data_IF_080957148713
#
_entry.id   IF_080957148713
#
_cell.length_a   1.000
_cell.length_b   1.000
_cell.length_c   1.000
_cell.angle_alpha   90.00
_cell.angle_beta   90.00
_cell.angle_gamma   90.00
#
_symmetry.space_group_name_H-M   'P 1'
#
loop_
_entity.id
_entity.type
_entity.pdbx_description
1 polymer ?
#
# COMPACT_ATOMS: atom_id res chain seq x y z
N UNK A 1 1.86 32.39 0.25
CA UNK A 1 2.65 33.20 1.48
C UNK A 1 3.84 32.09 2.18
N UNK A 2 2.94 31.05 2.31
CA UNK A 2 3.33 29.73 3.13
C UNK A 2 4.47 28.73 1.73
N UNK A 3 4.00 29.02 1.19
CA UNK A 3 5.24 28.03 -0.10
C UNK A 3 6.38 29.12 -0.13
N UNK A 4 6.56 30.58 -0.03
CA UNK A 4 7.55 31.30 -0.33
C UNK A 4 8.62 30.92 0.91
N UNK A 5 8.80 31.18 1.73
CA UNK A 5 9.17 30.71 2.67
C UNK A 5 9.92 29.33 3.77
N UNK A 6 8.89 28.22 2.84
CA UNK A 6 9.69 26.70 2.96
C UNK A 6 10.56 26.41 2.04
N UNK A 7 10.74 27.80 1.14
CA UNK A 7 11.89 26.90 -0.22
C UNK A 7 13.73 27.32 0.62
N UNK A 8 14.30 27.64 1.46
CA UNK A 8 15.37 27.59 2.01
C UNK A 8 16.07 26.17 1.82
N UNK A 9 15.74 25.24 1.67
CA UNK A 9 15.66 23.80 1.19
C UNK A 9 14.85 22.75 0.35
N UNK A 10 15.68 22.16 -0.70
CA UNK A 10 15.09 21.81 -1.67
C UNK A 10 14.19 20.03 -1.65
N UNK A 11 15.44 19.67 -0.70
CA UNK A 11 14.79 18.40 -0.14
C UNK A 11 13.84 18.66 0.89
N UNK A 12 13.61 19.64 1.57
CA UNK A 12 12.38 19.95 2.66
C UNK A 12 11.53 19.85 1.95
N UNK A 13 11.26 20.80 0.56
CA UNK A 13 9.89 20.81 -0.48
C UNK A 13 10.08 19.63 -1.32
N UNK A 14 10.92 18.46 -1.17
CA UNK A 14 10.48 17.31 -1.29
C UNK A 14 9.55 16.53 -0.50
N UNK A 15 10.28 16.45 0.78
CA UNK A 15 9.94 15.75 1.93
C UNK A 15 8.54 16.23 2.08
N UNK A 16 8.01 17.12 1.96
CA UNK A 16 6.78 18.12 2.31
C UNK A 16 5.93 17.50 0.94
N UNK A 17 6.32 17.40 0.17
CA UNK A 17 5.55 16.51 -1.76
C UNK A 17 5.46 15.45 -1.39
N UNK A 18 5.93 14.61 -0.96
CA UNK A 18 5.76 13.14 -0.54
C UNK A 18 5.33 12.60 0.51
N UNK A 19 5.31 13.57 1.58
CA UNK A 19 4.23 13.59 2.89
C UNK A 19 2.74 13.90 2.30
N UNK A 20 2.26 14.93 1.54
CA UNK A 20 1.08 15.43 0.99
C UNK A 20 0.69 14.72 0.04
N UNK A 21 1.24 13.63 -0.95
CA UNK A 21 0.79 12.74 -2.21
C UNK A 21 0.82 11.64 -0.73
N UNK A 22 1.09 11.36 -0.25
CA UNK A 22 1.13 10.12 1.09
C UNK A 22 -0.25 10.51 2.01
N UNK A 23 -0.73 11.10 2.25
CA UNK A 23 -2.28 11.56 2.73
C UNK A 23 -3.35 10.33 1.71
N UNK A 24 -3.43 10.53 0.57
CA UNK A 24 -4.23 9.60 -0.14
C UNK A 24 -3.90 7.69 0.58
N UNK A 25 -2.74 7.74 0.21
CA UNK A 25 -2.19 6.35 0.74
C UNK A 25 -2.51 5.85 2.46
N UNK A 26 -2.19 7.02 2.74
CA UNK A 26 -2.76 6.66 4.53
C UNK A 26 -4.45 6.47 4.35
N UNK A 27 -5.32 7.25 3.84
CA UNK A 27 -6.57 6.77 4.13
C UNK A 27 -6.68 5.26 3.17
N UNK A 28 -5.99 4.95 2.13
CA UNK A 28 -5.72 3.69 1.34
C UNK A 28 -5.57 2.73 2.78
N UNK A 29 -4.48 3.04 3.27
CA UNK A 29 -4.06 1.94 4.84
C UNK A 29 -5.36 1.59 5.72
N UNK A 30 -6.08 2.97 5.95
CA UNK A 30 -7.21 3.03 6.82
C UNK A 30 -8.24 2.27 6.41
N UNK A 31 -8.43 2.02 5.06
CA UNK A 31 -9.54 1.19 4.22
C UNK A 31 -8.99 -0.08 4.33
N UNK A 32 -7.50 -0.03 4.53
CA UNK A 32 -7.32 -2.59 4.78
C UNK A 32 -7.47 -2.77 6.49
N UNK A 33 -7.25 -1.30 7.03
CA UNK A 33 -7.26 -1.80 8.37
C UNK A 33 -8.84 -1.94 8.88
N UNK A 34 -9.63 -0.82 8.33
CA UNK A 34 -11.10 -1.10 8.51
C UNK A 34 -11.40 -2.24 9.12
N UNK A 35 -11.19 -3.34 8.03
CA UNK A 35 -12.08 -4.45 8.39
C UNK A 35 -11.97 -5.18 10.13
N UNK A 36 -10.79 -4.99 10.41
CA UNK A 36 -10.53 -5.93 10.96
C UNK A 36 -11.29 -6.14 12.71
N UNK A 37 -11.71 -4.37 13.39
CA UNK A 37 -12.44 -4.40 14.18
C UNK A 37 -13.76 -4.41 13.86
N UNK A 38 -14.02 -4.01 12.53
CA UNK A 38 -15.24 -2.82 12.20
C UNK A 38 -16.39 -4.58 11.46
N UNK A 39 -16.02 -5.77 10.78
CA UNK A 39 -16.79 -7.04 10.46
C UNK A 39 -16.96 -7.47 12.01
N UNK A 40 -16.44 -7.62 13.00
CA UNK A 40 -17.23 -8.40 14.11
C UNK A 40 -18.23 -7.62 15.35
N UNK A 41 -18.13 -5.99 14.67
CA UNK A 41 -18.97 -5.15 15.04
C UNK A 41 -20.68 -5.44 14.27
N UNK A 42 -20.55 -5.77 13.12
CA UNK A 42 -20.98 -5.76 11.83
C UNK A 42 -22.04 -7.28 11.93
N UNK A 43 -21.65 -7.92 12.06
CA UNK A 43 -21.88 -9.33 12.19
C UNK A 43 -22.54 -9.37 13.82
N UNK A 44 -22.52 -8.42 14.81
CA UNK A 44 -22.72 -8.60 15.98
C UNK A 44 -24.32 -8.86 16.16
N UNK A 45 -25.04 -8.92 17.02
CA UNK A 45 -26.44 -8.81 17.41
C UNK A 45 -26.81 -6.90 17.48
N UNK A 46 -25.65 -6.39 17.90
CA UNK A 46 -25.88 -5.14 18.48
C UNK A 46 -25.24 -4.14 17.02
N UNK A 47 -25.18 -4.79 15.45
CA UNK A 47 -24.91 -4.03 14.66
C UNK A 47 -25.50 -2.63 14.07
N UNK A 48 -24.50 -1.71 13.97
CA UNK A 48 -25.18 -0.28 13.65
C UNK A 48 -25.96 -0.37 12.57
N UNK A 49 -25.59 -1.00 11.40
CA UNK A 49 -26.80 -0.55 10.64
C UNK A 49 -28.57 -1.09 10.80
N UNK A 50 -29.11 -0.39 10.50
CA UNK A 50 -30.07 -0.25 10.10
C UNK A 50 -31.41 -1.44 9.56
N UNK A 51 -30.12 -2.28 8.51
CA UNK A 51 -30.39 -3.28 7.56
C UNK A 51 -30.31 -4.66 9.32
N UNK A 52 -29.90 -4.55 10.10
CA UNK A 52 -29.36 -5.31 11.02
C UNK A 52 -27.98 -6.16 10.31
N UNK A 53 -27.79 -6.80 11.63
CA UNK A 53 -26.33 -8.50 11.63
C UNK A 53 -26.13 -8.67 10.09
N UNK A 54 -24.65 -8.42 9.98
CA UNK A 54 -24.27 -9.26 8.44
C UNK A 54 -24.19 -10.42 8.73
N UNK A 55 -24.43 -11.38 7.37
CA UNK A 55 -24.04 -12.54 7.91
C UNK A 55 -22.65 -12.86 7.35
N UNK A 56 -22.08 -14.20 7.69
CA UNK A 56 -20.61 -14.52 7.19
C UNK A 56 -20.17 -14.44 6.15
N UNK A 57 -21.06 -14.50 5.32
CA UNK A 57 -20.83 -14.76 3.38
C UNK A 57 -21.24 -13.15 3.31
N UNK A 58 -21.79 -11.95 3.45
CA UNK A 58 -21.63 -10.61 3.52
C UNK A 58 -20.26 -10.35 3.53
N UNK A 59 -20.11 -11.08 5.32
CA UNK A 59 -19.13 -10.08 5.83
C UNK A 59 -17.52 -10.72 4.84
N UNK A 60 -17.79 -11.64 4.87
CA UNK A 60 -16.56 -12.40 3.55
C UNK A 60 -16.31 -11.18 2.61
N UNK A 61 -17.61 -10.87 1.66
CA UNK A 61 -17.67 -10.05 0.64
C UNK A 61 -17.73 -8.81 0.81
N UNK A 62 -17.92 -8.11 1.78
CA UNK A 62 -17.41 -6.92 2.20
C UNK A 62 -15.83 -6.30 2.03
N UNK A 63 -15.18 -7.71 2.69
CA UNK A 63 -13.50 -7.61 2.81
C UNK A 63 -13.06 -7.56 1.03
N UNK A 64 -13.36 -8.48 1.10
CA UNK A 64 -12.61 -9.30 -0.33
C UNK A 64 -13.55 -8.34 -1.44
N UNK A 65 -14.13 -8.04 -1.80
CA UNK A 65 -15.10 -6.96 -3.12
C UNK A 65 -13.67 -6.03 -3.31
N UNK A 66 -12.96 -5.58 -2.17
CA UNK A 66 -11.83 -4.47 -2.10
C UNK A 66 -11.01 -4.99 -3.50
N UNK A 67 -10.40 -6.01 -3.73
CA UNK A 67 -9.52 -6.71 -4.71
C UNK A 67 -10.16 -6.57 -5.78
N UNK A 68 -11.60 -7.00 -6.56
CA UNK A 68 -12.00 -6.88 -7.75
C UNK A 68 -12.05 -5.38 -7.78
N UNK A 69 -12.02 -4.05 -7.38
CA UNK A 69 -12.04 -2.97 -7.07
C UNK A 69 -10.48 -2.80 -7.31
N UNK A 70 -9.13 -2.98 -6.80
CA UNK A 70 -8.15 -3.14 -6.97
C UNK A 70 -7.35 -3.63 -8.24
N UNK A 71 -8.38 -4.75 -9.05
CA UNK A 71 -8.23 -5.24 -10.21
C UNK A 71 -8.62 -4.06 -10.83
N UNK A 72 -9.75 -3.67 -11.47
CA UNK A 72 -10.74 -2.56 -12.05
C UNK A 72 -8.93 -1.16 -12.10
N UNK A 73 -9.15 -0.96 -10.99
CA UNK A 73 -8.28 0.27 -10.88
C UNK A 73 -6.68 -0.01 -11.47
N UNK A 74 -6.42 -0.95 -11.91
CA UNK A 74 -4.81 -1.33 -12.21
C UNK A 74 -5.31 -1.66 -14.21
N UNK A 75 -6.14 -1.92 -14.23
CA UNK A 75 -6.45 -2.09 -15.96
C UNK A 75 -6.62 -0.62 -16.24
N UNK A 76 -7.43 0.01 -15.42
CA UNK A 76 -7.99 1.61 -15.69
C UNK A 76 -6.39 2.50 -15.54
N UNK A 77 -5.53 2.31 -14.77
CA UNK A 77 -4.19 3.02 -14.71
C UNK A 77 -3.39 2.85 -15.84
N UNK A 78 -3.29 1.43 -16.80
CA UNK A 78 -2.38 1.29 -17.52
C UNK A 78 -2.56 2.15 -18.90
N UNK A 79 -4.36 2.94 -19.01
CA UNK A 79 -4.29 3.23 -20.16
C UNK A 79 -4.19 5.15 -19.89
N UNK A 80 -4.60 5.58 -18.41
CA UNK A 80 -4.61 7.08 -17.75
C UNK A 80 -3.29 6.83 -17.64
N UNK A 81 -2.10 6.82 -16.96
CA UNK A 81 -1.07 7.08 -16.77
C UNK A 81 0.05 8.04 -17.97
N UNK A 82 0.19 7.66 -18.59
CA UNK A 82 1.01 8.36 -19.61
C UNK A 82 0.21 9.52 -20.58
N UNK A 83 -0.97 9.25 -20.36
CA UNK A 83 -2.09 10.05 -20.87
C UNK A 83 -1.86 11.75 -20.18
N UNK A 84 -2.36 11.24 -19.17
CA UNK A 84 -3.43 12.37 -18.58
C UNK A 84 -1.94 12.74 -17.10
N UNK A 85 -0.67 12.00 -17.03
CA UNK A 85 -0.02 12.75 -16.07
C UNK A 85 0.04 12.04 -14.61
N UNK A 86 0.53 12.12 -14.13
CA UNK A 86 0.62 11.48 -12.15
C UNK A 86 -0.44 12.54 -11.24
N UNK A 87 -0.98 13.77 -11.54
CA UNK A 87 -1.68 14.54 -10.64
C UNK A 87 -3.03 13.99 -11.18
N UNK A 88 -3.22 13.61 -11.95
CA UNK A 88 -5.14 13.84 -11.94
C UNK A 88 -5.19 12.44 -11.89
N UNK A 89 -4.75 11.11 -12.26
CA UNK A 89 -4.94 9.93 -10.99
C UNK A 89 -4.99 10.15 -9.87
N UNK A 90 -4.22 10.66 -9.16
CA UNK A 90 -4.06 10.60 -7.84
C UNK A 90 -5.40 11.20 -7.12
N UNK A 91 -5.92 12.59 -8.12
CA UNK A 91 -7.47 13.31 -7.40
C UNK A 91 -8.23 12.19 -7.83
N UNK A 92 -7.98 11.78 -9.01
CA UNK A 92 -9.52 10.52 -9.19
C UNK A 92 -9.28 9.63 -7.68
N UNK A 93 -8.70 8.86 -7.41
CA UNK A 93 -8.27 8.59 -6.73
C UNK A 93 -8.68 8.87 -5.06
N UNK A 94 -8.02 9.98 -5.12
CA UNK A 94 -8.85 10.51 -3.69
C UNK A 94 -9.84 10.65 -4.08
N UNK A 95 -11.01 10.95 -4.82
CA UNK A 95 -12.73 11.31 -5.26
C UNK A 95 -13.16 9.94 -4.56
N UNK A 96 -12.46 8.72 -5.51
CA UNK A 96 -13.16 7.69 -5.11
C UNK A 96 -12.98 7.44 -3.58
N UNK A 97 -11.75 7.80 -3.07
CA UNK A 97 -12.09 7.60 -1.75
C UNK A 97 -12.88 8.52 -0.95
N UNK A 98 -13.29 9.63 -0.91
CA UNK A 98 -14.19 10.44 -0.67
C UNK A 98 -15.64 10.34 -0.99
N UNK A 99 -15.71 9.32 -1.91
CA UNK A 99 -16.95 8.79 -2.19
C UNK A 99 -17.34 7.29 -0.83
N UNK A 100 -16.25 6.94 -1.15
CA UNK A 100 -16.36 5.51 0.01
C UNK A 100 -16.40 5.98 1.13
N UNK A 101 -15.63 6.99 1.74
CA UNK A 101 -15.76 7.25 3.20
C UNK A 101 -16.98 8.11 3.15
N UNK A 102 -17.85 9.06 2.34
CA UNK A 102 -19.38 9.25 2.07
C UNK A 102 -20.32 7.69 2.64
N UNK A 103 -20.47 7.00 1.68
CA UNK A 103 -20.84 6.18 2.03
C UNK A 103 -21.29 4.88 3.12
N UNK A 104 -19.88 4.82 3.68
CA UNK A 104 -19.91 3.93 4.94
C UNK A 104 -20.27 4.98 5.72
N UNK A 105 -20.33 6.53 5.65
CA UNK A 105 -20.66 7.77 7.01
C UNK A 105 -22.17 7.29 7.17
N UNK A 106 -23.01 6.83 6.02
CA UNK A 106 -24.39 7.12 5.18
C UNK A 106 -24.96 5.27 5.58
N UNK A 107 -24.38 4.51 5.44
CA UNK A 107 -24.47 3.14 5.30
C UNK A 107 -25.68 2.70 6.47
N UNK A 108 -26.93 2.35 5.30
CA UNK A 108 -28.24 2.11 5.99
C UNK A 108 -28.51 0.44 5.19
N UNK A 109 -27.45 -0.03 4.87
CA UNK A 109 -27.52 -1.70 4.52
C UNK A 109 -25.83 -1.97 3.69
N UNK A 110 -25.86 -3.31 3.58
CA UNK A 110 -24.33 -3.95 3.13
C UNK A 110 -24.21 -3.29 1.63
N UNK A 111 -25.22 -2.98 0.43
CA UNK A 111 -24.88 -2.60 -0.44
C UNK A 111 -23.73 -1.36 -0.30
N UNK A 112 -24.28 -0.39 0.47
CA UNK A 112 -23.07 1.05 0.89
C UNK A 112 -21.92 -0.07 1.31
N UNK A 113 -21.56 -0.64 1.98
CA UNK A 113 -20.40 -1.15 2.30
C UNK A 113 -19.58 -2.02 0.96
N UNK A 114 -20.44 -3.05 0.20
CA UNK A 114 -20.05 -3.53 -0.74
C UNK A 114 -19.25 -2.05 -2.11
N UNK A 115 -20.07 -1.06 -2.41
CA UNK A 115 -19.75 0.22 -3.48
C UNK A 115 -18.70 0.82 -2.09
N UNK A 116 -18.84 1.19 -1.21
CA UNK A 116 -17.32 1.82 -0.87
C UNK A 116 -16.07 0.87 -0.95
N UNK A 117 -16.31 -0.03 -0.56
CA UNK A 117 -15.34 -0.96 -0.55
C UNK A 117 -14.06 -1.12 -2.09
N UNK A 118 -15.22 -1.61 -2.77
CA UNK A 118 -15.18 -1.48 -4.23
C UNK A 118 -14.08 0.00 -4.96
N UNK A 119 -15.21 0.64 -4.68
CA UNK A 119 -14.18 2.48 -4.69
C UNK A 119 -12.86 2.57 -4.21
N UNK A 120 -12.77 2.23 -2.71
CA UNK A 120 -11.63 2.24 -2.10
C UNK A 120 -10.20 0.66 -2.67
N UNK A 121 -10.97 0.05 -3.33
CA UNK A 121 -10.42 -1.06 -4.28
C UNK A 121 -9.67 -0.18 -5.61
N UNK A 122 -10.37 0.25 -6.49
CA UNK A 122 -9.94 0.98 -7.13
C UNK A 122 -8.96 2.20 -7.14
N UNK A 123 -9.36 3.02 -5.97
CA UNK A 123 -8.17 4.01 -5.68
C UNK A 123 -7.09 2.94 -5.54
N UNK A 124 -7.11 1.92 -4.34
CA UNK A 124 -5.79 1.51 -4.05
C UNK A 124 -5.12 1.01 -5.35
N UNK A 125 -5.20 0.56 -6.14
CA UNK A 125 -4.77 -0.07 -7.15
C UNK A 125 -4.15 0.73 -8.14
N UNK A 126 -4.71 1.95 -8.63
CA UNK A 126 -4.31 3.29 -9.05
C UNK A 126 -3.21 4.08 -8.18
N UNK A 127 -3.62 4.44 -7.07
CA UNK A 127 -2.67 5.19 -5.89
C UNK A 127 -1.34 4.49 -5.60
N UNK A 128 -1.18 2.90 -5.58
CA UNK A 128 0.37 1.91 -4.92
C UNK A 128 1.20 2.81 -6.15
N UNK A 129 0.59 2.43 -7.34
CA UNK A 129 1.49 3.11 -8.45
C UNK A 129 2.04 4.29 -8.59
N UNK A 130 1.43 5.16 -8.47
CA UNK A 130 1.55 6.78 -8.77
C UNK A 130 2.38 7.40 -8.11
N UNK A 131 1.96 6.64 -6.56
CA UNK A 131 2.39 7.49 -5.47
C UNK A 131 3.65 7.25 -5.36
N UNK A 132 4.47 5.70 -5.78
CA UNK A 132 5.84 5.44 -5.85
C UNK A 132 6.59 5.83 -7.39
N UNK A 133 5.89 5.99 -8.19
CA UNK A 133 6.56 7.06 -9.23
C UNK A 133 6.69 8.61 -9.13
N UNK A 134 5.47 9.06 -9.09
CA UNK A 134 5.60 10.67 -8.64
C UNK A 134 6.59 10.58 -7.41
N UNK A 135 6.49 9.94 -5.99
CA UNK A 135 7.75 10.72 -5.48
C UNK A 135 9.01 10.14 -6.24
N UNK A 136 9.76 9.15 -6.91
CA UNK A 136 10.74 8.66 -7.62
C UNK A 136 11.14 9.65 -8.12
N UNK A 137 10.25 10.12 -9.48
CA UNK A 137 10.36 11.32 -10.17
C UNK A 137 10.77 12.91 -9.53
N UNK A 138 10.30 13.41 -8.39
CA UNK A 138 10.33 14.44 -8.20
C UNK A 138 11.51 14.04 -7.35
N UNK A 139 12.05 12.94 -6.30
CA UNK A 139 13.17 12.78 -5.91
C UNK A 139 14.70 13.15 -6.11
N UNK A 140 15.62 13.67 -5.63
CA UNK A 140 16.89 13.81 -5.88
C UNK A 140 17.63 12.93 -5.48
N UNK A 141 18.71 11.72 -6.08
CA UNK A 141 19.43 10.81 -6.01
C UNK A 141 19.36 10.54 -4.66
N UNK A 142 20.12 11.32 -3.81
CA UNK A 142 20.83 11.34 -2.45
C UNK A 142 19.08 11.29 -1.21
N UNK A 143 18.01 11.38 -1.45
CA UNK A 143 16.97 11.17 -1.19
C UNK A 143 15.92 10.33 -1.03
N UNK A 144 16.35 9.60 -2.45
CA UNK A 144 15.27 8.80 -2.93
C UNK A 144 14.81 7.64 -2.15
N UNK A 145 15.85 7.16 -2.13
CA UNK A 145 15.40 5.73 -1.00
C UNK A 145 14.51 6.30 0.31
N UNK A 146 14.78 7.25 0.90
CA UNK A 146 14.27 7.63 2.04
C UNK A 146 12.63 8.04 1.81
N UNK A 147 12.43 9.21 0.81
CA UNK A 147 11.16 9.59 0.20
C UNK A 147 10.44 7.94 0.05
N UNK A 148 10.96 7.24 -1.19
CA UNK A 148 10.23 5.75 -1.24
C UNK A 148 9.80 5.05 -0.03
N UNK A 149 10.48 5.21 0.88
CA UNK A 149 9.91 4.63 2.42
C UNK A 149 9.28 5.07 2.73
N UNK A 150 8.58 6.24 2.31
CA UNK A 150 7.52 7.44 3.43
C UNK A 150 5.94 6.41 3.03
N UNK A 151 5.55 5.87 1.69
CA UNK A 151 4.73 5.03 1.58
C UNK A 151 3.90 4.36 1.89
N UNK A 152 5.01 3.06 2.56
CA UNK A 152 4.67 2.39 3.26
C UNK A 152 4.90 2.10 4.88
N UNK A 153 5.43 3.05 4.95
CA UNK A 153 5.05 3.97 6.93
C UNK A 153 3.72 4.68 6.83
N UNK A 154 3.12 5.68 5.62
CA UNK A 154 1.59 5.78 6.10
C UNK A 154 0.99 5.20 5.58
N UNK A 155 1.33 3.87 4.72
CA UNK A 155 -0.40 2.95 4.92
C UNK A 155 0.00 2.30 6.21
N UNK A 156 1.14 1.79 6.45
CA UNK A 156 0.65 1.27 8.03
C UNK A 156 0.22 1.98 9.14
N UNK A 157 0.63 3.11 9.13
CA UNK A 157 -0.03 4.31 9.91
C UNK A 157 -1.56 4.44 10.20
N UNK A 158 -2.06 4.35 8.56
CA UNK A 158 -3.09 4.37 8.02
C UNK A 158 -3.94 2.88 8.86
N UNK A 159 -3.20 1.87 8.70
CA UNK A 159 -4.33 0.57 9.11
C UNK A 159 -4.15 0.61 10.76
N UNK A 160 -3.03 1.00 11.75
CA UNK A 160 -2.93 1.64 12.98
C UNK A 160 -4.39 2.07 13.27
N UNK A 161 -4.40 3.66 13.01
CA UNK A 161 -5.27 4.34 13.13
C UNK A 161 -6.61 3.57 12.53
N UNK A 162 -6.98 2.76 11.36
CA UNK A 162 -8.00 1.86 11.74
C UNK A 162 -8.70 0.89 12.46
N UNK A 163 -7.41 0.40 13.03
CA UNK A 163 -7.48 -0.66 14.43
C UNK A 163 -7.75 0.47 15.04
N UNK A 164 -7.71 1.33 15.72
CA UNK A 164 -7.63 2.26 16.78
C UNK A 164 -9.05 3.39 16.65
N UNK A 165 -9.19 3.32 15.44
CA UNK A 165 -10.61 4.34 15.27
C UNK A 165 -11.81 3.58 15.18
N UNK A 166 -11.89 2.60 14.81
CA UNK A 166 -13.09 2.02 14.24
C UNK A 166 -13.37 1.08 15.71
N UNK A 167 -12.25 0.65 16.68
CA UNK A 167 -12.54 -0.37 17.72
C UNK A 167 -13.05 0.66 18.42
N UNK A 168 -12.99 1.90 19.14
CA UNK A 168 -13.16 2.89 19.73
C UNK A 168 -14.37 3.98 19.54
N UNK A 169 -14.40 4.26 18.49
CA UNK A 169 -15.25 5.38 17.56
C UNK A 169 -16.32 4.62 17.54
N UNK A 170 -17.84 5.34 17.18
CA UNK A 170 -18.97 5.00 16.69
C UNK A 170 -18.58 4.75 15.25
N UNK A 171 -19.51 3.54 14.74
CA UNK A 171 -19.31 3.31 13.36
C UNK A 171 -19.66 4.35 12.38
N UNK A 172 -20.30 5.17 12.53
CA UNK A 172 -21.11 6.06 11.39
C UNK A 172 -20.12 7.69 11.78
N UNK A 173 -19.54 7.91 12.61
CA UNK A 173 -18.04 8.77 13.41
C UNK A 173 -16.78 8.50 12.52
N UNK A 174 -16.33 6.94 12.90
CA UNK A 174 -15.40 6.78 12.00
C UNK A 174 -14.64 7.25 10.29
N UNK A 175 -15.94 7.37 9.78
CA UNK A 175 -15.45 7.88 8.38
C UNK A 175 -15.22 9.77 8.01
N UNK A 176 -15.34 9.92 9.13
CA UNK A 176 -15.13 11.84 9.56
C UNK A 176 -13.62 11.61 9.51
N UNK A 177 -13.25 10.94 10.41
CA UNK A 177 -11.36 11.00 10.85
C UNK A 177 -10.74 10.71 9.65
N UNK A 178 -11.06 9.49 8.47
CA UNK A 178 -10.78 9.40 7.38
C UNK A 178 -10.78 10.70 6.06
N UNK A 179 -12.34 11.28 6.18
CA UNK A 179 -12.26 12.20 5.86
C UNK A 179 -11.50 13.43 6.15
N UNK A 180 -10.74 13.58 7.21
CA UNK A 180 -10.10 14.84 7.68
C UNK A 180 -8.59 14.34 7.25
N UNK A 181 -8.52 13.77 7.18
CA UNK A 181 -7.20 12.91 6.70
C UNK A 181 -7.21 13.06 5.37
N UNK A 182 -7.87 12.63 4.74
CA UNK A 182 -8.25 13.25 3.02
C UNK A 182 -7.92 14.75 2.61
N UNK A 183 -8.84 15.50 3.52
CA UNK A 183 -8.32 16.58 3.77
C UNK A 183 -7.22 16.99 3.68
N UNK A 184 -6.33 16.68 4.24
CA UNK A 184 -4.95 17.17 4.35
C UNK A 184 -4.15 16.88 3.01
N UNK A 185 -4.44 15.90 2.11
CA UNK A 185 -4.51 15.87 0.74
C UNK A 185 -4.66 17.06 -0.24
N UNK A 186 -5.86 17.36 0.20
CA UNK A 186 -5.57 18.89 -0.76
C UNK A 186 -4.67 19.86 -0.95
N UNK A 187 -3.64 20.00 0.02
CA UNK A 187 -2.29 20.58 0.73
C UNK A 187 -1.51 20.06 -1.08
N UNK A 188 -2.29 18.59 -1.85
CA UNK A 188 -0.94 18.61 -2.87
C UNK A 188 -1.49 19.36 -3.90
N UNK A 189 -2.47 20.09 -4.35
CA UNK A 189 -2.64 20.80 -5.18
C UNK A 189 -1.42 21.69 -5.51
N UNK A 190 -1.43 22.11 -4.35
CA UNK A 190 0.05 23.40 -4.90
C UNK A 190 1.11 22.79 -5.26
N UNK A 191 1.23 21.20 -5.43
CA UNK A 191 2.44 20.74 -6.14
C UNK A 191 2.49 20.61 -7.37
N UNK A 192 3.87 20.84 -8.73
CA UNK A 192 3.79 21.38 -9.69
C UNK A 192 3.68 19.10 -10.27
N UNK A 193 3.32 19.37 -11.43
CA UNK A 193 3.60 18.05 -11.85
C UNK A 193 5.19 17.85 -11.88
N UNK A 194 5.17 16.25 -12.19
CA UNK A 194 6.98 15.61 -12.31
C UNK A 194 7.30 16.45 -13.26
N UNK A 195 8.66 16.61 -13.62
CA UNK A 195 9.50 17.19 -14.54
C UNK A 195 9.38 16.12 -15.80
N UNK A 196 9.96 14.50 -15.16
CA UNK A 196 9.62 13.72 -16.23
C UNK A 196 8.16 13.61 -16.68
N UNK A 197 7.14 13.36 -16.52
CA UNK A 197 6.06 13.31 -16.97
C UNK A 197 6.16 14.57 -18.15
N UNK A 198 6.70 15.92 -17.98
CA UNK A 198 6.12 17.03 -18.87
C UNK A 198 7.71 16.93 -19.84
N UNK A 199 8.52 16.33 -19.07
CA UNK A 199 9.35 16.23 -20.70
C UNK A 199 9.17 15.43 -21.55
N UNK A 200 8.48 13.94 -21.06
CA UNK A 200 7.57 12.87 -21.94
C UNK A 200 6.81 13.87 -22.53
N UNK A 201 5.95 14.40 -21.96
CA UNK A 201 5.05 15.69 -23.02
C UNK A 201 5.19 17.30 -23.87
N UNK A 202 6.76 16.47 -23.99
CA UNK A 202 7.52 18.00 -24.78
C UNK A 202 7.03 19.52 -23.87
N UNK A 203 6.89 19.31 -22.75
CA UNK A 203 6.57 20.79 -21.91
C UNK A 203 7.70 21.08 -21.61
N UNK A 204 8.73 21.76 -22.21
CA UNK A 204 9.94 22.05 -21.62
C UNK A 204 10.24 23.42 -20.62
N UNK A 205 9.48 24.13 -20.77
CA UNK A 205 9.15 25.30 -20.32
C UNK A 205 8.51 24.73 -18.59
N UNK A 206 7.34 24.28 -18.71
CA UNK A 206 6.92 23.44 -16.97
C UNK A 206 8.15 22.70 -17.00
N UNK A 207 8.52 22.07 -17.37
CA UNK A 207 8.87 21.02 -16.52
C UNK A 207 10.15 21.51 -15.95
N UNK A 208 11.18 22.59 -16.61
CA UNK A 208 12.06 23.45 -15.87
C UNK A 208 11.65 23.87 -14.68
N UNK A 209 10.21 24.33 -14.69
CA UNK A 209 9.56 25.13 -13.35
C UNK A 209 9.50 24.20 -12.42
N UNK A 210 9.07 23.19 -12.75
CA UNK A 210 8.94 21.93 -12.03
C UNK A 210 10.22 21.34 -11.01
N UNK A 211 11.42 21.39 -11.67
CA UNK A 211 12.19 20.75 -11.34
C UNK A 211 13.11 22.15 -10.46
N UNK A 212 12.97 23.26 -10.89
CA UNK A 212 13.25 24.23 -9.79
C UNK A 212 12.58 24.48 -8.31
N UNK A 213 11.26 24.29 -8.85
CA UNK A 213 10.35 24.42 -7.48
C UNK A 213 10.94 23.32 -6.30
N UNK A 214 11.56 21.87 -7.02
CA UNK A 214 11.72 20.46 -6.03
C UNK A 214 12.82 21.01 -5.52
N UNK A 215 13.61 21.27 -6.32
CA UNK A 215 15.55 21.95 -5.91
C UNK A 215 15.36 23.20 -5.40
N UNK A 216 14.19 23.85 -4.95
CA UNK A 216 14.57 25.04 -3.70
C UNK A 216 15.45 26.27 -4.71
N UNK A 217 16.17 26.42 -3.91
CA UNK A 217 17.44 27.58 -3.91
C UNK A 217 18.48 26.59 -4.67
N UNK A 218 18.60 25.64 -4.74
CA UNK A 218 20.22 24.58 -5.44
C UNK A 218 20.64 25.69 -6.66
N UNK A 219 21.99 26.39 -6.67
CA UNK A 219 22.47 26.51 -7.59
C UNK A 219 22.02 26.42 -8.79
N UNK A 220 21.67 27.82 -9.54
CA UNK A 220 21.13 27.55 -10.89
C UNK A 220 21.52 26.64 -11.79
N UNK A 221 23.05 26.97 -11.87
CA UNK A 221 23.80 26.13 -12.79
C UNK A 221 23.79 24.64 -12.75
N UNK A 222 23.83 24.19 -11.57
CA UNK A 222 23.27 22.46 -10.77
C UNK A 222 21.80 21.81 -11.39
N UNK A 223 21.07 22.62 -11.63
CA UNK A 223 19.69 22.39 -11.76
C UNK A 223 19.58 22.64 -13.28
N UNK A 224 20.27 23.47 -13.99
CA UNK A 224 20.12 23.36 -15.38
C UNK A 224 21.21 22.29 -15.75
N UNK A 225 22.24 21.92 -15.39
CA UNK A 225 22.97 20.47 -15.59
C UNK A 225 22.01 19.39 -15.74
N UNK A 226 21.48 19.09 -14.29
CA UNK A 226 20.48 18.30 -14.36
C UNK A 226 19.32 18.09 -15.16
N UNK A 227 18.45 19.28 -15.42
CA UNK A 227 17.53 19.13 -16.44
C UNK A 227 18.04 18.52 -18.06
N UNK A 228 19.09 19.39 -18.31
CA UNK A 228 19.51 18.73 -19.26
C UNK A 228 19.68 17.32 -19.80
N UNK A 229 21.03 16.90 -18.29
CA UNK A 229 20.88 15.31 -18.34
C UNK A 229 19.58 14.24 -18.37
N UNK A 230 18.96 14.92 -17.84
CA UNK A 230 16.97 14.26 -17.95
C UNK A 230 16.55 14.59 -18.99
N UNK A 231 16.52 15.48 -19.82
CA UNK A 231 15.87 15.55 -21.18
C UNK A 231 16.65 14.44 -22.01
N UNK A 232 18.33 14.73 -22.13
CA UNK A 232 18.91 13.53 -22.25
C UNK A 232 18.79 12.16 -22.42
N UNK A 233 18.33 11.86 -21.03
CA UNK A 233 18.11 10.67 -20.86
C UNK A 233 16.66 10.24 -21.27
N UNK A 234 15.66 11.12 -21.33
CA UNK A 234 14.45 10.92 -21.83
C UNK A 234 14.09 10.57 -23.16
N UNK A 235 14.85 11.20 -24.14
CA UNK A 235 15.12 11.55 -25.33
C UNK A 235 15.54 9.80 -26.00
N UNK A 236 16.64 9.60 -25.00
CA UNK A 236 17.11 8.15 -25.37
C UNK A 236 15.90 7.05 -25.25
N UNK A 237 14.77 7.23 -24.46
CA UNK A 237 13.76 6.37 -24.16
C UNK A 237 13.11 6.24 -24.87
N UNK A 238 12.26 7.76 -25.65
CA UNK A 238 11.25 8.01 -26.53
C UNK A 238 11.83 7.07 -27.72
N UNK A 239 12.68 7.42 -28.04
CA UNK A 239 13.18 6.82 -29.24
C UNK A 239 13.23 5.03 -29.27
N UNK A 240 12.86 3.97 -28.75
CA UNK A 240 12.78 2.76 -27.89
C UNK A 240 11.35 1.96 -27.87
N UNK A 241 10.38 2.69 -28.08
CA UNK A 241 8.78 2.51 -27.16
C UNK A 241 7.80 1.51 -27.89
N UNK A 242 8.45 0.80 -28.74
CA UNK A 242 7.24 -0.28 -29.35
C UNK A 242 7.84 -1.38 -28.81
N UNK A 243 7.44 -2.03 -27.03
CA UNK A 243 7.70 -3.21 -26.76
C UNK A 243 7.26 -4.22 -27.88
N UNK A 244 8.77 -4.92 -27.70
CA UNK A 244 8.26 -6.01 -29.02
C UNK A 244 8.08 -7.52 -28.15
N UNK A 245 7.47 -8.43 -28.52
CA UNK A 245 7.49 -9.86 -27.73
C UNK A 245 8.88 -10.18 -28.06
N UNK A 246 9.67 -9.74 -28.96
CA UNK A 246 11.56 -10.22 -28.58
C UNK A 246 11.60 -9.59 -27.34
N UNK A 247 11.44 -8.57 -27.02
CA UNK A 247 12.16 -8.06 -25.70
C UNK A 247 11.63 -9.07 -24.35
N UNK A 248 10.88 -10.52 -24.85
CA UNK A 248 10.37 -11.71 -23.54
C UNK A 248 11.26 -12.54 -24.08
N UNK A 249 11.75 -12.82 -25.23
CA UNK A 249 12.81 -14.07 -25.59
C UNK A 249 14.41 -14.54 -24.73
N UNK A 250 14.61 -13.24 -24.16
CA UNK A 250 16.13 -13.72 -23.22
C UNK A 250 16.09 -14.41 -22.37
N UNK A 251 16.57 -15.68 -22.38
CA UNK A 251 16.68 -16.66 -21.00
C UNK A 251 16.74 -15.55 -19.73
N UNK A 252 17.59 -14.72 -19.81
CA UNK A 252 17.80 -13.64 -18.80
C UNK A 252 16.48 -13.49 -18.25
N UNK A 253 16.05 -12.78 -18.93
CA UNK A 253 14.44 -12.18 -18.83
C UNK A 253 13.45 -12.97 -18.60
N UNK A 254 13.18 -14.00 -19.10
CA UNK A 254 12.15 -14.93 -18.72
C UNK A 254 12.67 -15.45 -17.24
N UNK A 255 13.79 -16.16 -16.54
CA UNK A 255 14.55 -15.89 -15.78
C UNK A 255 13.87 -15.05 -14.32
N UNK A 256 14.51 -13.67 -14.85
CA UNK A 256 13.68 -12.63 -13.91
C UNK A 256 12.33 -12.51 -13.95
N UNK A 257 11.82 -12.68 -14.99
CA UNK A 257 9.94 -12.59 -14.70
C UNK A 257 9.50 -13.72 -13.75
N UNK A 258 9.98 -15.24 -14.19
CA UNK A 258 9.60 -16.42 -13.60
C UNK A 258 10.57 -16.10 -11.57
N UNK A 259 11.56 -15.56 -11.18
CA UNK A 259 11.77 -14.86 -9.99
C UNK A 259 10.59 -14.10 -9.49
N UNK A 260 10.79 -13.01 -10.10
CA UNK A 260 9.70 -11.68 -9.24
C UNK A 260 8.25 -12.35 -9.20
N UNK A 261 7.76 -13.19 -10.03
CA UNK A 261 6.19 -13.79 -10.45
C UNK A 261 6.36 -14.81 -9.03
N UNK A 262 7.29 -15.56 -8.99
CA UNK A 262 7.23 -16.81 -7.66
C UNK A 262 7.65 -15.88 -6.59
N UNK A 263 8.27 -14.35 -5.81
CA UNK A 263 8.79 -13.97 -4.99
C UNK A 263 7.56 -13.05 -4.36
N UNK A 264 7.08 -12.97 -5.78
CA UNK A 264 5.48 -11.94 -6.16
C UNK A 264 4.31 -12.51 -5.24
N UNK A 265 4.54 -13.79 -5.94
CA UNK A 265 3.32 -14.92 -5.76
C UNK A 265 3.16 -15.12 -3.88
N UNK A 266 4.39 -15.66 -3.37
CA UNK A 266 4.71 -15.80 -2.53
C UNK A 266 4.27 -14.49 -1.12
N UNK A 267 4.94 -13.64 -1.24
CA UNK A 267 3.93 -12.98 -0.91
C UNK A 267 3.06 -12.70 -0.39
N UNK A 268 1.69 -12.46 -1.36
CA UNK A 268 0.30 -12.72 -1.18
C UNK A 268 0.08 -14.11 -0.84
N UNK A 269 0.34 -15.20 -0.69
CA UNK A 269 0.24 -17.02 -0.36
C UNK A 269 0.83 -16.64 0.91
N UNK A 270 1.28 -15.63 1.55
CA UNK A 270 2.06 -15.80 3.12
C UNK A 270 0.99 -15.48 3.93
N UNK A 271 -0.45 -15.30 3.87
CA UNK A 271 -1.31 -14.88 4.45
C UNK A 271 -1.54 -13.52 5.22
N UNK A 272 -0.32 -12.64 5.34
CA UNK A 272 -0.19 -11.80 6.16
C UNK A 272 -1.08 -10.65 5.50
N UNK A 273 -1.80 -10.69 4.72
CA UNK A 273 -3.34 -9.76 4.02
C UNK A 273 -4.20 -10.34 4.55
N UNK A 274 -4.80 -11.39 4.81
CA UNK A 274 -6.06 -12.32 5.52
C UNK A 274 -5.27 -11.98 6.91
N UNK A 275 -4.55 -12.59 7.40
CA UNK A 275 -4.47 -11.90 9.11
C UNK A 275 -4.33 -10.44 9.48
N UNK A 276 -3.96 -9.35 8.21
CA UNK A 276 -4.67 -7.94 8.77
C UNK A 276 -5.99 -7.70 8.97
N UNK A 277 -6.63 -8.38 7.96
CA UNK A 277 -7.97 -8.47 8.30
C UNK A 277 -8.94 -8.77 9.19
N UNK A 278 -8.49 -10.01 10.01
CA UNK A 278 -8.97 -10.79 10.88
C UNK A 278 -8.20 -10.62 12.01
N UNK A 279 -7.42 -10.03 12.25
CA UNK A 279 -6.59 -9.81 13.20
C UNK A 279 -7.14 -10.26 14.39
N UNK A 280 -8.61 -9.35 14.84
CA UNK A 280 -9.06 -9.41 15.64
C UNK A 280 -9.94 -10.36 15.94
N UNK A 281 -10.45 -11.33 15.10
CA UNK A 281 -11.04 -12.04 15.43
C UNK A 281 -10.68 -13.65 15.88
N UNK A 282 -9.18 -13.75 15.13
CA UNK A 282 -7.78 -14.84 15.57
C UNK A 282 -7.21 -14.34 17.07
N UNK A 283 -7.37 -12.91 17.31
CA UNK A 283 -7.06 -12.64 19.08
C UNK A 283 -8.52 -13.48 19.96
N UNK A 284 -9.87 -13.10 19.40
CA UNK A 284 -10.77 -13.19 20.47
C UNK A 284 -10.60 -14.81 20.11
N UNK A 285 -10.10 -15.39 19.11
CA UNK A 285 -10.42 -17.35 19.29
C UNK A 285 -9.07 -17.77 20.12
N UNK A 286 -8.53 -17.02 20.27
CA UNK A 286 -6.81 -17.13 21.13
C UNK A 286 -7.72 -17.49 22.24
N UNK A 287 -8.76 -16.62 22.93
CA UNK A 287 -8.59 -16.95 24.04
C UNK A 287 -8.04 -15.71 25.19
N UNK A 288 -7.16 -15.14 24.92
CA UNK A 288 -6.55 -14.57 25.65
C UNK A 288 -6.65 -13.04 26.62
N UNK A 289 -6.00 -12.77 27.58
CA UNK A 289 -6.27 -12.18 28.40
C UNK A 289 -6.47 -11.10 28.19
N UNK A 290 -5.63 -10.40 27.14
CA UNK A 290 -5.60 -9.03 26.53
C UNK A 290 -6.47 -9.14 25.39
N UNK A 291 -7.47 -7.70 25.75
CA UNK A 291 -8.67 -7.31 25.00
C UNK A 291 -8.30 -7.65 23.67
N UNK A 292 -8.80 -8.22 22.34
CA UNK A 292 -8.22 -8.51 20.64
C UNK A 292 -8.44 -6.96 20.06
N UNK A 293 -8.99 -5.67 20.26
CA UNK A 293 -8.70 -5.06 19.59
C UNK A 293 -7.49 -3.83 20.08
N UNK A 294 -7.32 -4.09 21.53
CA UNK A 294 -5.60 -3.62 21.80
C UNK A 294 -4.85 -4.92 21.48
N UNK A 295 -4.74 -5.74 21.27
CA UNK A 295 -3.94 -6.52 20.47
C UNK A 295 -3.44 -6.37 19.11
N UNK A 296 -4.67 -5.93 18.33
CA UNK A 296 -4.53 -5.84 17.22
C UNK A 296 -3.69 -4.52 17.06
N UNK A 297 -4.33 -3.20 17.51
CA UNK A 297 -3.37 -1.90 17.34
C UNK A 297 -1.73 -2.32 17.78
N UNK A 298 -1.32 -3.39 18.68
CA UNK A 298 0.18 -3.29 19.36
C UNK A 298 0.65 -4.09 18.16
N UNK A 299 0.06 -4.86 17.22
CA UNK A 299 0.62 -5.69 16.59
C UNK A 299 0.74 -5.00 15.50
N UNK A 300 -0.12 -3.94 14.88
CA UNK A 300 -0.21 -2.70 13.86
C UNK A 300 1.29 -1.92 14.05
N UNK A 301 1.80 -1.83 15.13
CA UNK A 301 2.63 -1.40 15.73
C UNK A 301 3.90 -1.86 15.95
N UNK A 302 4.10 -3.08 16.09
CA UNK A 302 5.05 -3.96 15.54
C UNK A 302 5.44 -3.97 14.33
N UNK A 303 4.67 -4.16 13.26
CA UNK A 303 4.29 -4.53 12.23
C UNK A 303 5.15 -3.22 11.43
N UNK A 304 4.87 -2.05 12.38
CA UNK A 304 5.19 -0.81 11.40
C UNK A 304 6.70 -0.63 11.85
N UNK A 305 7.36 -0.75 13.20
CA UNK A 305 8.59 -1.11 13.48
C UNK A 305 9.37 -2.14 12.86
N UNK A 306 8.97 -2.92 12.26
CA UNK A 306 9.06 -4.24 11.68
C UNK A 306 9.76 -3.63 10.09
N UNK A 307 8.11 -3.08 9.32
CA UNK A 307 8.91 -2.18 8.22
C UNK A 307 9.94 -1.08 7.76
N UNK A 308 9.86 -0.41 9.32
CA UNK A 308 11.27 0.31 9.48
C UNK A 308 12.46 -0.04 9.49
N UNK A 309 12.58 -1.42 10.07
CA UNK A 309 13.64 -2.20 10.56
C UNK A 309 14.05 -2.69 9.27
N UNK A 310 13.18 -3.43 8.16
CA UNK A 310 13.34 -3.87 6.96
C UNK A 310 13.85 -3.07 6.05
N UNK A 311 12.64 -2.05 6.25
CA UNK A 311 13.62 -0.90 4.90
C UNK A 311 15.53 -0.71 4.71
N UNK A 312 15.28 -0.40 6.12
CA UNK A 312 17.10 -0.20 6.81
C UNK A 312 18.06 -1.39 6.95
N UNK A 313 17.91 -2.46 7.07
CA UNK A 313 18.57 -3.59 6.76
C UNK A 313 18.73 -3.86 4.92
N UNK A 314 17.93 -3.79 4.60
CA UNK A 314 17.50 -3.99 2.99
C UNK A 314 18.78 -3.55 1.89
N UNK A 315 18.95 -2.48 2.31
CA UNK A 315 20.04 -1.96 1.72
C UNK A 315 21.58 -2.62 2.50
N UNK A 316 22.06 -2.91 3.49
CA UNK A 316 22.76 -3.32 4.53
C UNK A 316 23.12 -4.73 3.99
N UNK A 317 22.17 -5.78 4.42
CA UNK A 317 22.47 -6.71 4.23
C UNK A 317 21.99 -7.45 2.84
N UNK A 318 21.77 -6.91 2.13
CA UNK A 318 21.09 -7.36 0.79
C UNK A 318 19.64 -8.32 0.90
N UNK A 319 18.86 -8.41 -0.62
CA UNK A 319 17.05 -8.65 -0.37
C UNK A 319 17.22 -9.61 0.04
N UNK A 320 18.13 -10.91 -0.91
CA UNK A 320 18.07 -12.30 -0.52
C UNK A 320 18.17 -12.42 1.11
N UNK A 321 19.10 -12.63 1.49
CA UNK A 321 19.14 -12.68 3.14
C UNK A 321 18.91 -12.39 3.71
N UNK A 322 17.93 -10.94 3.41
CA UNK A 322 16.59 -10.88 4.70
C UNK A 322 15.16 -11.36 4.19
N UNK A 323 15.23 -12.03 3.09
CA UNK A 323 13.62 -12.77 2.54
C UNK A 323 13.46 -13.67 2.96
N UNK A 324 14.62 -14.50 2.98
CA UNK A 324 14.54 -16.02 2.90
C UNK A 324 13.74 -16.57 4.28
N UNK A 325 14.91 -15.69 5.65
CA UNK A 325 14.58 -16.21 7.08
C UNK A 325 13.36 -15.72 7.09
N UNK A 326 12.55 -14.13 6.87
CA UNK A 326 11.28 -13.87 7.55
C UNK A 326 10.46 -14.57 6.83
N UNK A 327 10.61 -15.12 5.11
CA UNK A 327 9.88 -16.22 4.64
C UNK A 327 9.77 -17.13 5.70
N UNK A 328 10.83 -18.23 5.98
CA UNK A 328 10.79 -19.02 7.22
C UNK A 328 10.03 -18.84 8.44
N UNK A 329 10.70 -17.95 9.05
CA UNK A 329 10.42 -17.65 10.65
C UNK A 329 8.67 -16.82 10.59
N UNK A 330 7.85 -16.39 9.11
CA UNK A 330 6.94 -16.36 8.94
C UNK A 330 6.31 -17.78 9.21
N UNK A 331 6.63 -18.50 8.21
CA UNK A 331 6.33 -19.72 8.14
C UNK A 331 6.30 -20.94 9.42
N UNK A 332 6.93 -20.57 10.30
CA UNK A 332 6.87 -21.13 11.38
C UNK A 332 6.30 -20.83 12.34
N UNK A 333 5.80 -19.38 12.66
CA UNK A 333 4.73 -18.74 13.42
C UNK A 333 3.52 -19.16 13.29
N UNK A 334 2.89 -19.50 11.85
CA UNK A 334 1.96 -19.73 11.36
C UNK A 334 1.72 -21.15 11.21
N UNK A 335 2.43 -21.90 11.50
CA UNK A 335 2.46 -24.20 12.03
C UNK A 335 2.23 -23.66 13.00
N UNK A 336 3.00 -22.90 14.10
CA UNK A 336 2.76 -23.25 15.62
C UNK A 336 1.58 -22.23 15.94
N UNK A 337 0.63 -21.66 15.18
CA UNK A 337 -0.26 -21.13 15.62
C UNK A 337 -1.31 -22.08 15.04
N UNK A 338 -1.33 -22.26 14.00
CA UNK A 338 -2.13 -23.65 13.17
C UNK A 338 -2.34 -25.24 14.32
N UNK A 339 -1.11 -25.79 14.67
CA UNK A 339 -1.09 -26.56 15.73
C UNK A 339 -1.64 -25.70 16.87
N UNK A 340 -1.66 -25.16 16.99
CA UNK A 340 -2.49 -24.20 18.52
C UNK A 340 -4.06 -24.83 18.43
N UNK A 341 -4.35 -23.77 17.33
CA UNK A 341 -5.50 -24.03 17.27
C UNK A 341 -6.28 -25.36 16.79
N UNK A 342 -5.38 -26.31 16.27
CA UNK A 342 -5.90 -27.42 16.43
C UNK A 342 -6.24 -28.53 17.33
N UNK A 343 -5.05 -28.47 18.44
CA UNK A 343 -4.89 -29.13 19.88
C UNK A 343 -6.40 -28.14 20.50
N UNK A 344 -6.45 -27.19 20.41
CA UNK A 344 -7.88 -26.07 21.10
C UNK A 344 -9.03 -27.32 20.94
N UNK A 345 -9.29 -26.82 19.29
CA UNK A 345 -10.46 -27.99 18.66
C UNK A 345 -10.63 -29.51 18.94
N UNK A 346 -9.66 -30.05 19.14
CA UNK A 346 -9.51 -31.57 20.30
C UNK A 346 -10.02 -31.47 21.52
N UNK A 347 -10.03 -30.40 22.07
CA UNK A 347 -10.22 -30.17 23.39
C UNK A 347 -9.15 -30.59 24.78
N UNK A 348 -8.13 -30.39 23.83
CA UNK A 348 -6.62 -30.21 24.90
C UNK A 348 -6.67 -29.04 25.73
N UNK A 349 -6.65 -29.04 26.99
CA UNK A 349 -6.32 -27.71 28.10
C UNK A 349 -4.87 -27.18 27.37
N UNK A 350 -5.04 -25.46 26.63
CA UNK A 350 -3.66 -24.76 26.71
C UNK A 350 -3.46 -23.45 27.21
N UNK A 351 -4.22 -23.77 28.01
CA UNK A 351 -4.12 -22.83 29.21
C UNK A 351 -2.84 -21.93 29.84
N UNK A 352 -2.03 -23.19 30.15
CA UNK A 352 -0.31 -22.68 30.06
C UNK A 352 0.11 -22.00 28.99
N UNK A 353 -0.53 -21.95 27.71
CA UNK A 353 0.17 -22.13 26.67
C UNK A 353 -0.58 -20.79 25.87
N UNK A 354 -1.45 -20.57 26.79
CA UNK A 354 -2.42 -19.07 26.17
C UNK A 354 -1.86 -17.96 25.69
N UNK A 355 -0.27 -17.64 26.27
CA UNK A 355 0.35 -16.35 25.50
C UNK A 355 0.63 -16.40 24.07
N UNK A 356 0.72 -18.10 23.50
CA UNK A 356 1.85 -18.64 22.15
C UNK A 356 1.24 -17.87 21.28
N UNK A 357 -0.03 -17.76 21.12
CA UNK A 357 -0.85 -16.69 19.63
C UNK A 357 -0.39 -15.82 19.68
N UNK A 358 -0.28 -14.63 20.82
CA UNK A 358 0.03 -13.66 20.22
C UNK A 358 1.74 -13.44 20.38
N UNK A 359 2.33 -14.23 20.70
CA UNK A 359 3.79 -14.12 20.66
C UNK A 359 3.96 -14.46 18.59
N UNK A 360 3.19 -15.37 18.56
CA UNK A 360 3.48 -16.09 16.94
C UNK A 360 2.77 -15.17 16.18
N UNK A 361 1.72 -14.55 16.33
CA UNK A 361 1.21 -13.36 15.32
C UNK A 361 2.12 -12.16 15.31
N UNK A 362 2.45 -12.30 16.60
CA UNK A 362 3.05 -10.37 16.63
C UNK A 362 4.79 -10.78 15.73
N UNK A 363 4.89 -12.15 15.89
CA UNK A 363 6.06 -12.69 15.03
C UNK A 363 6.09 -12.72 13.46
N UNK A 364 4.47 -12.91 13.26
CA UNK A 364 4.40 -13.30 11.71
C UNK A 364 4.32 -11.80 11.23
N UNK A 365 3.64 -10.74 11.75
CA UNK A 365 3.77 -9.13 11.65
C UNK A 365 4.98 -8.56 11.25
N UNK A 366 5.68 -8.41 12.38
CA UNK A 366 7.12 -8.18 12.59
C UNK A 366 8.20 -8.34 11.15
N UNK A 367 8.12 -9.95 11.25
CA UNK A 367 9.22 -10.73 9.73
C UNK A 367 8.51 -10.36 8.88
N UNK A 368 7.12 -10.27 8.77
CA UNK A 368 5.65 -9.86 6.96
C UNK A 368 6.34 -8.92 6.94
N UNK A 369 6.89 -7.75 7.71
CA UNK A 369 6.85 -6.35 7.23
C UNK A 369 8.09 -6.73 5.99
N UNK A 370 9.01 -7.34 6.09
CA UNK A 370 9.98 -7.66 5.17
C UNK A 370 9.38 -8.35 3.76
N UNK A 371 8.68 -9.53 4.37
CA UNK A 371 7.99 -10.32 3.15
C UNK A 371 6.56 -9.31 2.15
N UNK A 372 6.52 -8.38 3.07
CA UNK A 372 5.62 -7.62 2.28
C UNK A 372 6.53 -6.78 1.19
N UNK A 373 7.55 -5.96 1.85
CA UNK A 373 8.39 -4.93 0.78
C UNK A 373 9.41 -5.45 -0.16
N UNK A 374 9.99 -6.64 0.46
CA UNK A 374 10.83 -7.27 -0.08
C UNK A 374 10.72 -7.19 -1.63
N UNK A 375 9.55 -8.18 -1.83
CA UNK A 375 9.44 -8.38 -3.18
C UNK A 375 9.06 -7.65 -4.44
N UNK A 376 8.73 -6.68 -3.94
CA UNK A 376 8.48 -5.40 -4.99
C UNK A 376 10.04 -4.53 -5.67
N UNK A 377 10.85 -4.68 -4.20
CA UNK A 377 12.41 -4.35 -4.67
C UNK A 377 12.89 -5.15 -5.75
N UNK A 378 12.65 -6.42 -5.05
CA UNK A 378 13.44 -7.70 -6.27
C UNK A 378 12.57 -7.67 -7.30
N UNK A 379 11.29 -7.26 -7.82
CA UNK A 379 10.82 -7.23 -9.03
C UNK A 379 11.16 -6.17 -9.48
N UNK A 380 11.48 -5.23 -9.48
CA UNK A 380 12.00 -3.74 -9.82
C UNK A 380 13.38 -3.43 -10.07
N UNK A 381 14.17 -4.83 -9.28
CA UNK A 381 15.61 -4.25 -9.85
C UNK A 381 16.19 -5.53 -10.73
N UNK A 382 15.46 -6.97 -10.59
CA UNK A 382 15.84 -7.72 -11.61
C UNK A 382 15.08 -7.55 -13.04
N UNK A 383 13.90 -6.87 -13.14
CA UNK A 383 13.34 -6.85 -14.64
C UNK A 383 13.92 -5.60 -14.79
N UNK A 384 14.41 -6.03 -16.73
CA UNK A 384 14.29 -5.25 -17.53
C UNK A 384 13.28 -4.38 -17.73
N UNK A 385 13.55 -2.53 -17.40
CA UNK A 385 13.11 -1.44 -17.89
C UNK A 385 12.10 -1.69 -18.95
N UNK A 386 12.16 -1.87 -20.27
CA UNK A 386 11.44 -2.19 -21.08
C UNK A 386 10.18 -3.10 -20.48
N UNK A 387 10.29 -4.03 -19.97
CA UNK A 387 9.37 -5.21 -19.76
C UNK A 387 8.79 -4.92 -18.52
N UNK A 388 9.47 -4.78 -17.28
CA UNK A 388 8.96 -4.43 -16.35
C UNK A 388 7.52 -4.00 -16.11
N UNK A 389 6.98 -2.82 -16.64
CA UNK A 389 5.47 -2.08 -16.74
C UNK A 389 4.36 -3.39 -16.54
N UNK A 390 4.72 -3.87 -18.13
CA UNK A 390 3.58 -5.10 -18.39
C UNK A 390 4.00 -6.02 -17.59
N UNK A 391 4.90 -6.75 -17.59
CA UNK A 391 5.09 -7.81 -16.27
C UNK A 391 4.51 -7.33 -15.32
N UNK A 392 4.80 -6.28 -14.45
CA UNK A 392 3.75 -5.92 -13.20
C UNK A 392 2.83 -6.07 -13.26
N UNK A 393 2.13 -5.26 -14.49
CA UNK A 393 0.79 -5.16 -14.90
C UNK A 393 0.10 -6.44 -14.88
N UNK A 394 0.48 -7.27 -15.72
CA UNK A 394 0.05 -8.71 -15.42
C UNK A 394 0.44 -9.39 -14.33
N UNK A 395 1.37 -9.27 -13.66
CA UNK A 395 1.14 -9.57 -12.19
C UNK A 395 -0.21 -9.49 -11.41
N UNK A 396 -0.01 -7.81 -11.44
CA UNK A 396 -1.38 -7.27 -10.32
C UNK A 396 -2.45 -7.71 -10.68
N UNK A 397 -2.97 -7.79 -12.28
CA UNK A 397 -4.28 -8.46 -12.66
C UNK A 397 -4.55 -9.91 -12.48
N UNK A 398 -3.54 -10.63 -12.52
CA UNK A 398 -3.47 -12.33 -11.49
C UNK A 398 -3.42 -12.06 -9.89
N UNK A 399 -3.06 -11.67 -9.27
CA UNK A 399 -3.02 -11.21 -7.64
C UNK A 399 -4.73 -10.73 -7.32
N UNK A 400 -4.93 -9.81 -7.90
CA UNK A 400 -6.36 -9.54 -7.17
C UNK A 400 -7.26 -10.16 -7.36
N UNK A 401 -7.72 -10.92 -8.34
CA UNK A 401 -8.25 -12.25 -7.82
C UNK A 401 -8.19 -13.71 -7.11
N UNK A 402 -6.68 -13.42 -6.52
CA UNK A 402 -5.83 -14.60 -5.96
C UNK A 402 -6.52 -14.29 -4.79
N UNK A 403 -6.43 -13.22 -4.57
CA UNK A 403 -6.51 -12.57 -3.20
C UNK A 403 -8.06 -12.35 -2.68
N UNK A 404 -9.03 -12.03 -3.99
CA UNK A 404 -10.13 -11.64 -3.31
C UNK A 404 -11.17 -13.65 -3.22
N UNK A 405 -10.33 -14.30 -3.88
CA UNK A 405 -10.84 -16.21 -3.46
C UNK A 405 -10.06 -16.47 -2.19
N UNK A 406 -8.55 -15.88 -1.42
CA UNK A 406 -7.86 -16.05 -0.21
C UNK A 406 -9.29 -15.46 1.22
N UNK A 407 -9.94 -14.31 0.74
CA UNK A 407 -10.62 -13.42 1.97
C UNK A 407 -12.11 -13.65 1.63
N UNK A 408 -12.69 -15.07 1.09
CA UNK A 408 -13.91 -15.42 0.82
C UNK A 408 -13.24 -17.18 1.45
#
# INVERSE_FOLDING_TARGET
>A
MILKTIRKSGKFVQFIGAICVNFVGLVYGFMVGWPAPTIPQLTSKDSPLPSGPLTTEEASLVISIMMLGGLTGTILIGSVIDSFGRKWPLFAGMLSQLVAQILIATAQNTMYLYVARFLSGISGGVLFIIISIYVNEISENSIRGTLGSIQGIFYNIGVIIAYAVCAYVPFYKAPYIALGILACFTLFIFFPESPQYLLLKHKYQEAEKSLKFFRGNSAEDQVKLEYKSLKESIAATSNKTTLSIQDFKPATTRKAILISYTVGMGRHLSGILLLMNYIVDIFALAGSNLNPNISAIIVGFIHLVGTIIAAYYTDKVGRRILLIPTLVGVGLCLTILGVYFLLNEKGYDLTSVSWLPIVCLSGAFFLGAAVINLPIYVTTELLPARVRGSVMTVFLITVWPINFLILQ
#
